data_IF_332981709730
#
_entry.id   IF_332981709730
#
_cell.length_a   1.000
_cell.length_b   1.000
_cell.length_c   1.000
_cell.angle_alpha   90.00
_cell.angle_beta   90.00
_cell.angle_gamma   90.00
#
_symmetry.space_group_name_H-M   'P 1'
#
loop_
_entity.id
_entity.type
_entity.pdbx_description
1 polymer ?
#
# COMPACT_ATOMS: atom_id res chain seq x y z
N UNK A 1 -14.27 9.29 -5.70
CA UNK A 1 -14.46 10.13 -6.28
C UNK A 1 -15.21 10.37 -7.53
N UNK A 2 -15.15 9.14 -8.03
CA UNK A 2 -16.03 9.42 -9.31
C UNK A 2 -17.47 8.94 -9.09
N UNK A 3 -17.69 7.63 -8.01
CA UNK A 3 -19.02 7.64 -7.66
C UNK A 3 -19.84 8.80 -7.22
N UNK A 4 -19.17 9.47 -6.15
CA UNK A 4 -19.63 10.33 -5.30
C UNK A 4 -19.90 11.64 -6.77
N UNK A 5 -19.27 12.00 -7.77
CA UNK A 5 -19.27 12.84 -8.32
C UNK A 5 -20.69 12.39 -9.53
N UNK A 6 -20.44 11.41 -9.88
CA UNK A 6 -21.51 10.78 -11.20
C UNK A 6 -22.77 10.03 -10.80
N UNK A 7 -22.68 9.45 -9.60
CA UNK A 7 -24.44 8.91 -9.13
C UNK A 7 -24.85 9.60 -8.84
N UNK A 8 -25.13 11.02 -8.88
CA UNK A 8 -26.19 11.83 -8.76
C UNK A 8 -27.36 12.02 -9.92
N UNK A 9 -26.35 12.26 -11.13
CA UNK A 9 -26.59 12.36 -12.43
C UNK A 9 -27.09 10.77 -12.42
N UNK A 10 -27.33 10.13 -12.49
CA UNK A 10 -27.91 8.90 -12.64
C UNK A 10 -28.93 8.84 -13.08
N UNK A 11 -29.75 9.99 -12.00
CA UNK A 11 -31.61 10.30 -12.78
C UNK A 11 -31.47 11.04 -13.84
N UNK A 12 -30.53 11.33 -14.41
CA UNK A 12 -30.19 12.12 -15.86
C UNK A 12 -30.04 11.33 -16.86
N UNK A 13 -28.78 10.83 -16.30
CA UNK A 13 -28.39 9.83 -17.52
C UNK A 13 -27.97 8.36 -16.70
N UNK A 14 -29.08 7.55 -17.33
CA UNK A 14 -28.81 5.96 -16.96
C UNK A 14 -27.18 5.54 -17.24
N UNK A 15 -26.25 5.71 -18.30
CA UNK A 15 -25.17 4.87 -17.93
C UNK A 15 -24.27 5.65 -16.74
N UNK A 16 -24.75 6.76 -16.16
CA UNK A 16 -23.92 6.86 -14.41
C UNK A 16 -24.16 5.75 -13.58
N UNK A 17 -25.36 5.14 -13.81
CA UNK A 17 -25.63 3.79 -13.13
C UNK A 17 -24.72 2.81 -12.75
N UNK A 18 -23.58 2.53 -13.75
CA UNK A 18 -22.98 2.02 -13.58
C UNK A 18 -21.83 1.77 -12.66
N UNK A 19 -21.78 3.02 -11.87
CA UNK A 19 -20.60 3.65 -11.04
C UNK A 19 -21.19 3.68 -9.33
N UNK A 20 -22.36 2.83 -9.48
CA UNK A 20 -22.93 2.08 -8.40
C UNK A 20 -22.83 0.54 -8.20
N UNK A 21 -22.55 0.00 -9.40
CA UNK A 21 -21.70 -1.64 -9.02
C UNK A 21 -20.58 -1.46 -9.01
N UNK A 22 -20.13 -2.36 -7.50
CA UNK A 22 -18.70 -2.67 -7.11
C UNK A 22 -17.69 -3.00 -7.99
N UNK A 23 -18.18 -4.43 -8.62
CA UNK A 23 -17.75 -4.88 -9.78
C UNK A 23 -17.08 -3.82 -10.64
N UNK A 24 -18.13 -2.80 -11.24
CA UNK A 24 -17.37 -2.16 -12.22
C UNK A 24 -16.78 -1.31 -12.06
N UNK A 25 -16.50 -0.49 -10.62
CA UNK A 25 -15.56 0.26 -9.80
C UNK A 25 -14.17 -0.72 -10.00
N UNK A 26 -14.00 -1.72 -9.10
CA UNK A 26 -13.07 -2.46 -9.03
C UNK A 26 -12.35 -2.63 -10.55
N UNK A 27 -13.33 -3.12 -11.37
CA UNK A 27 -12.50 -3.79 -12.92
C UNK A 27 -12.04 -2.47 -13.25
N UNK A 28 -12.52 -1.05 -13.16
CA UNK A 28 -11.96 0.43 -13.57
C UNK A 28 -10.97 0.58 -12.59
N UNK A 29 -10.73 0.39 -11.44
CA UNK A 29 -9.48 0.79 -10.60
C UNK A 29 -8.57 -0.16 -10.75
N UNK A 30 -8.57 -1.20 -11.78
CA UNK A 30 -7.75 -2.21 -11.54
C UNK A 30 -7.01 -2.06 -12.90
N UNK A 31 -8.01 -1.50 -14.02
CA UNK A 31 -7.12 -1.24 -15.60
C UNK A 31 -6.42 0.03 -15.25
N UNK A 32 -7.25 1.31 -14.56
CA UNK A 32 -6.73 2.16 -14.58
C UNK A 32 -5.37 2.41 -13.77
N UNK A 33 -4.65 1.72 -12.68
CA UNK A 33 -3.81 1.66 -12.20
C UNK A 33 -2.94 0.76 -12.90
N UNK A 34 -3.44 -0.23 -14.19
CA UNK A 34 -2.37 -0.90 -14.79
C UNK A 34 -2.03 -0.01 -16.33
N UNK A 35 -2.50 0.86 -16.34
CA UNK A 35 -2.80 1.90 -17.63
C UNK A 35 -1.48 2.70 -16.41
N UNK A 36 -1.77 3.67 -15.71
CA UNK A 36 -0.93 4.14 -15.65
C UNK A 36 0.37 3.46 -15.06
N UNK A 37 0.79 2.67 -14.85
CA UNK A 37 1.94 2.03 -14.52
C UNK A 37 2.27 1.46 -16.13
N UNK A 38 1.81 1.26 -16.83
CA UNK A 38 2.19 0.70 -18.00
C UNK A 38 2.84 2.14 -19.41
N UNK A 39 1.80 2.94 -18.82
CA UNK A 39 2.25 4.50 -19.78
C UNK A 39 3.09 5.10 -19.00
N UNK A 40 3.41 5.32 -17.26
CA UNK A 40 3.99 5.99 -16.79
C UNK A 40 5.33 5.57 -16.58
N UNK A 41 5.56 3.69 -16.49
CA UNK A 41 6.35 2.66 -16.61
C UNK A 41 7.36 3.46 -17.28
N UNK A 42 7.44 3.85 -18.76
CA UNK A 42 8.93 4.16 -20.04
C UNK A 42 9.27 4.84 -18.90
N UNK A 43 8.82 6.05 -18.91
CA UNK A 43 8.76 7.39 -18.27
C UNK A 43 9.95 7.73 -16.73
N UNK A 44 8.91 7.14 -15.62
CA UNK A 44 9.69 6.44 -14.64
C UNK A 44 11.00 6.21 -14.23
N UNK A 45 11.03 4.84 -15.56
CA UNK A 45 12.12 4.29 -15.37
C UNK A 45 13.70 5.33 -15.83
N UNK A 46 13.35 5.86 -16.83
CA UNK A 46 14.40 6.61 -17.46
C UNK A 46 14.53 7.62 -16.94
N UNK A 47 13.94 8.58 -16.27
CA UNK A 47 14.27 9.29 -14.71
C UNK A 47 14.97 8.87 -13.29
N UNK A 48 14.41 7.74 -13.07
CA UNK A 48 15.00 6.62 -12.14
C UNK A 48 17.02 7.09 -12.51
N UNK A 49 17.26 6.28 -13.70
CA UNK A 49 18.33 5.76 -14.43
C UNK A 49 19.54 7.18 -14.52
N UNK A 50 18.82 8.67 -14.81
CA UNK A 50 19.29 9.16 -15.10
C UNK A 50 19.73 10.03 -13.64
N UNK A 51 18.77 9.95 -12.77
CA UNK A 51 18.97 10.09 -11.10
C UNK A 51 19.94 8.67 -10.10
N UNK A 52 19.77 7.60 -10.94
CA UNK A 52 20.76 6.80 -9.78
C UNK A 52 21.39 5.70 -10.94
N UNK A 53 22.37 6.57 -11.74
CA UNK A 53 23.35 6.18 -12.73
C UNK A 53 24.24 4.91 -12.44
N UNK A 54 24.37 4.78 -11.23
CA UNK A 54 25.48 3.69 -10.91
C UNK A 54 24.66 2.39 -10.48
N UNK A 55 23.18 2.49 -9.81
CA UNK A 55 22.57 1.14 -9.78
C UNK A 55 22.78 1.14 -8.26
N UNK A 56 22.57 0.38 -7.53
CA UNK A 56 22.46 -0.33 -6.34
C UNK A 56 23.81 -0.52 -6.02
N UNK A 57 24.62 -0.05 -4.80
CA UNK A 57 25.86 -0.56 -4.39
C UNK A 57 25.51 -2.23 -4.24
N UNK A 58 26.12 -3.28 -4.77
CA UNK A 58 26.42 -4.57 -4.91
C UNK A 58 26.98 -4.74 -3.35
N UNK A 59 26.61 -5.57 -2.51
CA UNK A 59 27.28 -6.17 -1.30
C UNK A 59 28.75 -7.14 -1.94
N UNK A 60 29.87 -6.90 -1.30
CA UNK A 60 30.82 -7.92 -2.16
C UNK A 60 31.02 -9.54 -1.96
N UNK A 61 29.77 -10.17 -1.52
CA UNK A 61 29.88 -10.87 -0.36
C UNK A 61 28.77 -12.36 -1.29
N UNK A 62 28.10 -11.33 -2.41
CA UNK A 62 27.20 -12.06 -3.32
C UNK A 62 27.71 -12.98 -4.62
N UNK A 63 26.76 -14.33 -5.07
CA UNK A 63 27.21 -14.89 -5.50
C UNK A 63 26.95 -14.43 -7.42
N UNK A 64 27.68 -14.56 -8.41
CA UNK A 64 27.48 -13.63 -9.36
C UNK A 64 26.51 -13.91 -9.94
N UNK A 65 25.68 -14.74 -9.84
CA UNK A 65 24.34 -14.16 -10.99
C UNK A 65 23.21 -12.83 -10.24
N UNK A 66 23.91 -12.35 -9.22
CA UNK A 66 23.63 -11.27 -8.31
C UNK A 66 24.59 -9.71 -9.91
N UNK A 67 25.30 -10.38 -9.58
CA UNK A 67 26.04 -8.86 -11.00
C UNK A 67 24.96 -8.74 -12.34
N UNK A 68 24.25 -9.71 -12.96
CA UNK A 68 23.16 -9.46 -13.74
C UNK A 68 22.27 -8.36 -13.38
N UNK A 69 22.06 -7.76 -12.26
CA UNK A 69 21.44 -6.43 -11.85
C UNK A 69 21.99 -5.22 -11.90
N UNK A 70 23.42 -5.36 -12.25
CA UNK A 70 23.49 -3.85 -12.73
C UNK A 70 23.13 -3.06 -13.20
N UNK A 71 22.80 -1.61 -13.31
CA UNK A 71 22.29 -0.69 -14.14
C UNK A 71 20.20 -0.76 -13.75
N UNK A 72 19.68 -1.67 -13.08
CA UNK A 72 18.39 -1.51 -13.02
C UNK A 72 17.95 -0.80 -11.99
N UNK A 73 17.21 0.29 -12.30
CA UNK A 73 16.89 1.38 -11.27
C UNK A 73 16.03 0.75 -9.53
N UNK A 74 16.37 1.31 -8.38
CA UNK A 74 15.42 0.62 -7.68
C UNK A 74 14.58 1.56 -7.48
N UNK A 75 13.71 1.52 -6.29
CA UNK A 75 12.53 2.36 -5.92
C UNK A 75 11.11 2.50 -7.31
N UNK A 76 11.31 1.34 -8.03
CA UNK A 76 10.15 0.76 -9.02
C UNK A 76 8.81 0.62 -7.90
N UNK A 77 8.68 0.69 -6.80
CA UNK A 77 7.41 0.36 -5.76
C UNK A 77 6.57 2.30 -5.28
N UNK A 78 7.65 3.02 -5.87
CA UNK A 78 6.68 4.58 -5.88
C UNK A 78 5.61 4.78 -7.14
N UNK A 79 5.67 4.07 -8.44
CA UNK A 79 4.95 4.12 -9.35
C UNK A 79 4.17 3.37 -9.17
N UNK A 80 4.40 1.88 -8.29
CA UNK A 80 2.72 1.13 -8.22
C UNK A 80 2.29 1.70 -7.14
N UNK A 81 3.02 2.17 -6.14
CA UNK A 81 1.75 3.13 -4.77
C UNK A 81 1.40 4.22 -5.40
N UNK A 82 2.07 5.03 -6.29
CA UNK A 82 1.22 6.10 -7.36
C UNK A 82 -0.33 5.71 -7.59
N UNK A 83 0.38 4.48 -8.58
CA UNK A 83 -0.85 3.84 -9.62
C UNK A 83 -1.87 3.57 -8.56
N UNK A 84 -1.60 2.94 -7.45
CA UNK A 84 -2.67 2.61 -6.45
C UNK A 84 -3.48 3.63 -5.60
N UNK A 85 -2.69 4.93 -5.38
CA UNK A 85 -3.56 5.68 -4.43
C UNK A 85 -4.12 6.29 -5.28
N UNK A 86 -3.61 6.87 -6.63
CA UNK A 86 -4.93 7.41 -7.37
C UNK A 86 -5.62 6.79 -7.93
N UNK A 87 -5.56 5.17 -8.51
CA UNK A 87 -6.88 5.09 -8.48
C UNK A 87 -7.85 4.54 -7.66
N UNK A 88 -7.43 3.57 -6.32
CA UNK A 88 -8.05 4.36 -5.55
C UNK A 88 -8.69 5.34 -4.76
N UNK A 89 -8.92 6.32 -5.03
CA UNK A 89 -8.95 7.61 -5.04
C UNK A 89 -10.19 8.16 -5.57
N UNK A 90 -9.71 7.65 -7.29
CA UNK A 90 -10.66 7.85 -8.41
C UNK A 90 -11.72 6.44 -8.16
N UNK A 91 -12.02 5.66 -8.06
CA UNK A 91 -13.07 4.66 -7.95
C UNK A 91 -13.59 4.34 -6.76
N UNK A 92 -13.16 4.79 -5.70
CA UNK A 92 -13.70 4.33 -4.43
C UNK A 92 -14.55 5.56 -3.82
N UNK A 93 -15.40 5.14 -3.26
CA UNK A 93 -16.30 6.64 -2.41
C UNK A 93 -15.19 6.95 -1.78
N UNK A 94 -15.26 8.11 -1.32
CA UNK A 94 -14.60 9.35 -0.19
C UNK A 94 -15.00 9.27 0.90
N UNK A 95 -16.56 9.13 0.80
CA UNK A 95 -17.02 8.53 2.33
C UNK A 95 -17.11 7.56 2.86
N UNK A 96 -16.63 6.25 1.84
CA UNK A 96 -15.87 5.24 2.91
C UNK A 96 -14.93 5.60 3.77
N UNK A 97 -15.06 4.94 4.86
CA UNK A 97 -14.38 5.04 6.92
C UNK A 97 -13.24 4.16 6.47
N UNK A 98 -13.69 3.23 5.33
CA UNK A 98 -12.46 2.07 5.24
C UNK A 98 -11.15 2.82 4.40
N UNK A 99 -11.65 3.00 3.79
CA UNK A 99 -10.58 4.03 2.59
C UNK A 99 -9.18 4.44 3.25
N UNK A 100 -9.70 5.07 4.33
CA UNK A 100 -8.37 6.48 5.00
C UNK A 100 -7.41 4.98 5.75
N UNK A 101 -7.85 4.49 6.09
CA UNK A 101 -7.09 3.63 7.35
C UNK A 101 -6.17 2.71 6.49
N UNK A 102 -6.63 1.94 5.17
CA UNK A 102 -6.15 1.26 4.55
C UNK A 102 -5.13 2.07 3.38
N UNK A 103 -5.42 3.26 3.06
CA UNK A 103 -4.13 4.44 2.38
C UNK A 103 -3.68 4.47 3.25
N UNK A 104 -3.25 4.85 4.98
CA UNK A 104 -2.48 5.29 5.45
C UNK A 104 -1.60 4.34 5.61
N UNK A 105 -1.84 2.97 6.21
CA UNK A 105 -0.81 1.67 5.93
C UNK A 105 0.21 1.50 4.50
N UNK A 106 -0.82 1.54 3.38
CA UNK A 106 -0.02 1.70 1.98
C UNK A 106 1.18 2.89 1.99
N UNK A 107 0.30 4.28 2.18
CA UNK A 107 1.10 5.55 1.68
C UNK A 107 2.31 5.46 2.90
N UNK A 108 2.15 5.26 4.58
CA UNK A 108 3.59 5.49 5.28
C UNK A 108 4.25 4.42 5.02
N UNK A 109 3.83 3.30 4.91
CA UNK A 109 5.08 1.75 5.00
C UNK A 109 5.47 2.03 3.50
N UNK A 110 5.07 2.39 2.23
CA UNK A 110 5.48 2.78 0.90
C UNK A 110 6.61 3.80 0.99
N UNK A 111 6.32 5.12 2.01
CA UNK A 111 7.22 5.63 2.30
C UNK A 111 8.48 5.45 2.97
N UNK A 112 7.85 4.71 4.10
CA UNK A 112 8.99 4.02 4.93
C UNK A 112 10.34 3.71 3.71
N UNK A 113 9.97 2.62 3.50
CA UNK A 113 10.82 1.81 2.38
C UNK A 113 11.29 2.48 1.27
N UNK A 114 10.64 3.76 0.73
CA UNK A 114 10.85 4.84 -0.04
C UNK A 114 12.28 5.49 0.30
N UNK A 115 12.13 5.93 1.71
CA UNK A 115 13.45 6.54 2.64
C UNK A 115 14.59 5.87 2.57
N UNK A 116 14.22 4.28 3.05
CA UNK A 116 15.39 3.62 3.09
C UNK A 116 15.90 3.06 2.03
N UNK A 117 15.12 3.08 0.91
CA UNK A 117 15.87 2.81 -0.83
C UNK A 117 16.81 3.84 -1.38
N UNK A 118 16.33 5.57 -0.72
CA UNK A 118 16.77 6.57 -1.58
C UNK A 118 18.11 6.49 0.11
N UNK A 119 17.76 6.62 1.53
CA UNK A 119 18.80 6.60 1.93
C UNK A 119 20.58 5.66 1.55
N UNK A 120 20.10 4.27 1.21
CA UNK A 120 21.21 3.77 0.20
C UNK A 120 21.24 4.21 -0.77
N UNK A 121 20.89 4.70 -1.87
CA UNK A 121 21.40 5.19 -2.84
C UNK A 121 22.14 6.60 -2.37
N UNK A 122 21.40 7.25 -2.00
CA UNK A 122 22.35 8.55 -1.63
C UNK A 122 23.65 8.41 -0.85
N UNK A 123 23.73 7.51 0.25
CA UNK A 123 24.68 6.49 1.17
C UNK A 123 26.03 5.90 0.44
N UNK A 124 25.40 5.55 -1.25
CA UNK A 124 26.48 4.40 -1.58
C UNK A 124 26.47 3.60 -0.80
N UNK A 125 25.77 2.90 0.22
CA UNK A 125 26.18 1.81 1.09
C UNK A 125 24.87 1.61 1.26
N UNK A 126 25.29 -0.29 1.66
CA UNK A 126 24.22 -1.30 2.23
C UNK A 126 23.23 -0.66 3.37
N UNK A 127 23.78 0.03 4.09
CA UNK A 127 22.94 0.65 5.41
C UNK A 127 22.14 2.06 4.96
N UNK A 128 20.82 1.13 4.92
CA UNK A 128 19.32 1.92 4.86
C UNK A 128 19.27 2.83 6.42
N UNK A 129 17.95 3.21 6.69
CA UNK A 129 17.31 3.37 7.62
C UNK A 129 18.05 2.32 8.91
N UNK A 130 18.24 2.68 9.85
CA UNK A 130 18.48 1.48 11.16
C UNK A 130 17.15 0.77 11.22
N UNK A 131 17.46 -0.57 11.13
CA UNK A 131 15.64 -1.25 11.06
C UNK A 131 14.99 -1.52 12.72
N UNK A 132 15.54 -0.40 13.47
CA UNK A 132 14.85 -0.34 14.75
C UNK A 132 14.00 0.78 14.35
N UNK A 133 14.69 1.74 13.61
CA UNK A 133 13.93 3.06 13.30
C UNK A 133 12.27 2.78 12.67
N UNK A 134 12.98 1.90 11.50
CA UNK A 134 12.12 1.20 10.47
C UNK A 134 10.80 0.60 11.04
N UNK A 135 11.04 0.00 11.97
CA UNK A 135 10.12 -0.98 13.13
C UNK A 135 9.36 -0.08 13.73
N UNK A 136 9.90 1.11 14.94
CA UNK A 136 9.33 1.99 15.20
C UNK A 136 7.90 3.05 14.57
N UNK A 137 8.50 3.43 13.41
CA UNK A 137 7.61 4.16 12.49
C UNK A 137 6.34 2.54 11.93
N UNK A 138 6.55 1.41 11.67
CA UNK A 138 5.83 1.06 10.91
C UNK A 138 4.98 0.23 12.50
N UNK A 139 5.59 0.39 13.57
CA UNK A 139 4.60 0.12 14.78
C UNK A 139 3.77 0.89 14.89
N UNK A 140 3.99 2.23 14.99
CA UNK A 140 3.21 3.86 15.40
C UNK A 140 2.33 3.36 14.77
N UNK A 141 2.20 3.37 12.58
CA UNK A 141 1.54 3.31 11.96
C UNK A 141 0.16 2.28 12.39
N UNK A 142 0.80 0.98 12.45
CA UNK A 142 0.12 -0.05 12.90
C UNK A 142 -0.28 0.12 14.11
N UNK A 143 -0.29 0.63 15.27
CA UNK A 143 -1.10 0.88 16.11
C UNK A 143 -2.07 1.78 16.25
N UNK A 144 -2.05 2.90 15.37
CA UNK A 144 -3.13 4.54 14.91
C UNK A 144 -3.73 3.65 14.41
N UNK A 145 -3.59 2.51 13.41
CA UNK A 145 -4.73 2.44 12.41
C UNK A 145 -5.76 1.33 12.77
N UNK A 146 -4.67 0.02 13.80
CA UNK A 146 -5.21 -0.67 14.33
C UNK A 146 -7.01 -0.36 15.74
N UNK A 147 -6.13 0.70 15.91
CA UNK A 147 -7.17 1.67 16.86
C UNK A 147 -8.79 2.04 15.81
N UNK A 148 -8.41 2.64 15.12
CA UNK A 148 -9.04 2.94 13.83
C UNK A 148 -10.24 2.16 13.46
N UNK A 149 -9.68 1.00 13.20
CA UNK A 149 -10.27 -0.49 12.79
C UNK A 149 -11.46 -0.99 13.69
N UNK A 150 -10.62 -0.91 14.88
CA UNK A 150 -11.37 -1.03 16.07
C UNK A 150 -13.03 -0.45 16.07
N UNK A 151 -12.50 0.81 16.12
CA UNK A 151 -13.34 1.74 16.19
C UNK A 151 -14.67 1.67 15.36
N UNK A 152 -14.45 1.55 13.93
CA UNK A 152 -15.12 1.16 12.70
C UNK A 152 -15.64 0.01 12.20
N UNK A 153 -15.21 -0.68 13.40
CA UNK A 153 -15.25 -2.58 13.46
C UNK A 153 -16.83 -2.94 13.97
N UNK A 154 -17.87 -3.47 13.59
CA UNK A 154 -19.02 -3.46 14.40
C UNK A 154 -18.98 -4.17 15.69
N UNK A 155 -19.60 -3.82 16.87
CA UNK A 155 -19.40 -4.04 18.30
C UNK A 155 -19.33 -5.63 18.52
N UNK A 156 -20.15 -6.70 17.37
CA UNK A 156 -19.63 -8.26 17.71
C UNK A 156 -18.59 -8.78 17.37
N UNK A 157 -17.77 -7.87 16.14
CA UNK A 157 -16.40 -8.55 15.68
C UNK A 157 -15.34 -7.74 16.40
N UNK A 158 -15.42 -6.50 17.24
CA UNK A 158 -13.86 -5.97 17.97
C UNK A 158 -13.45 -6.27 18.71
N UNK A 159 -12.18 -6.66 18.61
CA UNK A 159 -11.21 -7.74 19.37
C UNK A 159 -11.47 -8.81 19.06
N UNK A 160 -12.02 -9.23 18.37
CA UNK A 160 -12.28 -10.70 17.71
C UNK A 160 -11.53 -10.89 16.61
N UNK A 161 -11.21 -12.58 17.03
CA UNK A 161 -10.38 -13.35 15.61
C UNK A 161 -10.94 -14.28 14.73
N UNK A 162 -11.51 -14.11 13.43
CA UNK A 162 -12.02 -15.17 13.07
C UNK A 162 -11.06 -16.77 12.69
N UNK A 163 -11.46 -17.60 13.25
CA UNK A 163 -11.09 -18.95 13.17
C UNK A 163 -11.21 -19.82 11.20
N UNK A 164 -10.38 -19.67 10.14
CA UNK A 164 -10.72 -19.83 9.15
C UNK A 164 -11.42 -21.63 9.29
N UNK A 165 -12.09 -21.97 8.64
CA UNK A 165 -12.95 -23.37 8.76
C UNK A 165 -14.06 -23.32 9.32
N UNK A 166 -14.01 -22.83 10.68
CA UNK A 166 -15.06 -23.16 11.48
C UNK A 166 -16.22 -21.88 11.16
N UNK A 167 -17.44 -22.04 11.21
CA UNK A 167 -18.28 -21.14 11.28
C UNK A 167 -18.63 -20.47 12.73
N UNK A 168 -18.82 -19.11 12.31
CA UNK A 168 -19.35 -18.86 13.22
C UNK A 168 -17.97 -18.99 14.98
N UNK A 169 -17.09 -19.22 14.62
CA UNK A 169 -16.26 -19.26 15.72
C UNK A 169 -14.88 -17.60 15.82
N UNK A 170 -15.20 -16.62 16.57
CA UNK A 170 -14.67 -15.86 16.93
C UNK A 170 -13.59 -15.72 18.35
N UNK A 171 -12.81 -15.69 18.06
CA UNK A 171 -12.07 -15.67 19.75
C UNK A 171 -11.95 -14.69 19.84
N UNK A 172 -12.14 -14.00 20.86
CA UNK A 172 -12.38 -12.81 21.76
C UNK A 172 -10.69 -12.36 22.15
N UNK A 173 -9.70 -11.57 21.64
CA UNK A 173 -8.40 -11.76 22.12
C UNK A 173 -8.31 -10.90 23.44
N UNK A 174 -9.80 -9.70 23.53
CA UNK A 174 -9.51 -8.19 23.63
C UNK A 174 -8.46 -7.56 23.73
N UNK A 175 -7.79 -6.71 24.74
CA UNK A 175 -7.01 -5.74 24.44
C UNK A 175 -5.35 -6.54 23.43
N UNK A 176 -5.52 -7.56 23.50
CA UNK A 176 -4.61 -8.60 22.69
C UNK A 176 -4.40 -8.24 21.59
N UNK A 177 -6.01 -7.96 21.28
CA UNK A 177 -5.83 -7.56 19.88
C UNK A 177 -4.95 -7.15 19.13
N UNK A 178 -5.16 -5.83 19.28
CA UNK A 178 -4.25 -4.35 19.51
C UNK A 178 -2.41 -5.08 19.11
N UNK A 179 -1.77 -5.68 19.65
CA UNK A 179 -0.54 -5.90 19.88
C UNK A 179 -0.40 -6.77 18.42
N UNK A 180 -1.61 -8.31 18.57
CA UNK A 180 -1.64 -8.93 17.58
C UNK A 180 -1.60 -8.87 16.30
N UNK A 181 -2.46 -7.25 15.93
CA UNK A 181 -2.86 -7.08 14.71
C UNK A 181 -1.22 -5.82 14.14
N UNK A 182 -1.53 -5.18 14.92
CA UNK A 182 0.41 -4.59 14.81
C UNK A 182 1.54 -5.65 14.12
N UNK A 183 1.74 -6.98 14.96
CA UNK A 183 2.52 -8.17 14.75
C UNK A 183 2.64 -8.91 13.35
N UNK A 184 0.87 -8.65 12.82
CA UNK A 184 0.37 -8.74 11.48
C UNK A 184 0.72 -7.94 10.45
N UNK A 185 0.69 -6.77 10.42
CA UNK A 185 0.64 -5.67 9.98
C UNK A 185 2.22 -5.38 9.28
N UNK A 186 3.08 -5.42 10.66
CA UNK A 186 4.38 -5.12 10.33
C UNK A 186 5.26 -6.64 10.03
N UNK A 187 4.68 -7.29 10.58
CA UNK A 187 5.01 -8.91 9.57
C UNK A 187 4.94 -9.38 8.55
N UNK A 188 3.95 -8.68 7.97
CA UNK A 188 3.38 -9.00 6.31
C UNK A 188 4.29 -7.92 5.56
N UNK A 189 4.99 -6.90 6.37
CA UNK A 189 5.41 -5.84 5.71
C UNK A 189 7.30 -6.14 5.65
N UNK A 190 7.77 -6.77 6.61
CA UNK A 190 8.80 -7.18 6.39
C UNK A 190 9.88 -8.24 6.06
#
# INVERSE_FOLDING_TARGET
MLPDLLVPLAGEYQFFNLFRYITFRTGGATITALLISLLCGPAMIRWLKDHQAEGQPIRSDGPETHLAKIGTPTMGGLLILGAFVFSTLLWMPLSNPYLWPVLTVAVAFGAVGSVDDWMKLRRRSHHGMSGRMKLVLQLLVAFVVTLVFIELSPPQLRYGVAIPFLKDSLVPLGLLYVPFAMLVMVGASN
#
